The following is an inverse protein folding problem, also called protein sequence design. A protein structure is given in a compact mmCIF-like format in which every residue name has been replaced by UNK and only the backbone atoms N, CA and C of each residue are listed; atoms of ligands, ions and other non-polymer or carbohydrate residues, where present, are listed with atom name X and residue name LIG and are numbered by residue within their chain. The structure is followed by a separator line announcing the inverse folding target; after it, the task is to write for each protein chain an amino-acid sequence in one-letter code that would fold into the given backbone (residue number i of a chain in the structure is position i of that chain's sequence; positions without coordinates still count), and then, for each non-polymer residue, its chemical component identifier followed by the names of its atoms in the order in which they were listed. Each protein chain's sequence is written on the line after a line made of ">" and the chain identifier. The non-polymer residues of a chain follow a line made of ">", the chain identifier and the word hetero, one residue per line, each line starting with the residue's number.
data_IF_883004172391
#
_entry.id   IF_883004172391
#
_cell.length_a   1.000
_cell.length_b   1.000
_cell.length_c   1.000
_cell.angle_alpha   90.00
_cell.angle_beta   90.00
_cell.angle_gamma   90.00
#
_symmetry.space_group_name_H-M   'P 1'
#
loop_
_entity.id
_entity.type
_entity.pdbx_description
1 polymer ?
#
# COMPACT_ATOMS: atom_id res chain seq x y z
N UNK A 1 3.10 25.98 80.85
CA UNK A 1 2.82 26.55 79.31
C UNK A 1 2.15 27.77 79.79
N UNK A 2 2.52 29.27 79.40
CA UNK A 2 2.13 30.44 79.82
C UNK A 2 0.42 30.41 78.38
N UNK A 3 -0.68 31.10 78.69
CA UNK A 3 -1.51 31.55 77.68
C UNK A 3 -0.90 32.13 76.03
N UNK A 4 0.09 32.93 76.19
CA UNK A 4 1.04 33.79 75.37
C UNK A 4 1.43 32.43 74.43
N UNK A 5 2.02 31.65 74.50
CA UNK A 5 2.62 30.47 73.71
C UNK A 5 1.43 30.09 72.85
N UNK A 6 0.39 29.59 73.52
CA UNK A 6 -1.08 28.65 72.64
C UNK A 6 -1.43 29.92 71.61
N UNK A 7 -1.48 31.39 71.97
CA UNK A 7 -1.61 32.20 70.58
C UNK A 7 -0.50 32.01 69.62
N UNK A 8 0.41 32.08 69.52
CA UNK A 8 1.48 32.21 68.39
C UNK A 8 1.51 30.62 68.00
N UNK A 9 1.05 29.55 68.16
CA UNK A 9 1.02 28.47 67.71
C UNK A 9 -0.13 28.69 66.64
N UNK A 10 -1.69 28.91 67.15
CA UNK A 10 -2.36 29.16 66.50
C UNK A 10 -2.60 29.90 65.17
N UNK A 11 -1.68 31.38 65.52
CA UNK A 11 -1.31 32.16 64.67
C UNK A 11 -0.26 31.15 63.61
N UNK A 12 0.54 30.74 63.64
CA UNK A 12 1.88 30.01 62.85
C UNK A 12 1.09 28.81 62.12
N UNK A 13 -0.15 28.66 62.57
CA UNK A 13 -1.29 27.08 61.89
C UNK A 13 -2.09 28.07 61.25
N UNK A 14 -2.57 29.01 60.78
CA UNK A 14 -3.00 29.34 60.14
C UNK A 14 -2.41 30.33 58.85
N UNK A 15 -1.29 31.00 59.71
CA UNK A 15 -0.25 31.23 58.14
C UNK A 15 0.01 30.07 56.93
N UNK A 16 -0.06 29.19 57.31
CA UNK A 16 0.50 27.51 56.86
C UNK A 16 -0.85 27.22 55.95
N UNK A 17 -2.31 27.53 56.31
CA UNK A 17 -3.31 26.87 55.94
C UNK A 17 -3.00 28.04 54.42
N UNK A 18 -3.11 29.26 54.83
CA UNK A 18 -3.23 29.93 53.27
C UNK A 18 -1.74 29.39 52.24
N UNK A 19 -0.92 28.83 52.46
CA UNK A 19 0.10 28.99 51.25
C UNK A 19 0.07 27.50 51.06
N UNK A 20 -0.92 26.82 51.52
CA UNK A 20 -1.37 25.55 50.87
C UNK A 20 -2.61 25.84 50.18
N UNK A 21 -3.23 26.33 49.77
CA UNK A 21 -4.36 26.81 48.73
C UNK A 21 -3.44 27.42 47.38
N UNK A 22 -2.80 28.25 47.42
CA UNK A 22 -1.98 28.97 45.90
C UNK A 22 -1.55 27.98 45.42
N UNK A 23 -0.96 26.47 45.58
CA UNK A 23 -0.31 25.76 44.90
C UNK A 23 -1.04 24.43 43.83
N UNK A 24 -2.24 24.82 43.95
CA UNK A 24 -2.48 23.66 42.25
C UNK A 24 -2.89 24.80 41.18
N UNK A 25 -1.61 25.50 40.60
CA UNK A 25 -1.46 25.23 39.30
C UNK A 25 -1.86 23.81 38.94
N UNK A 26 -2.80 23.28 38.74
CA UNK A 26 -2.51 22.14 37.38
C UNK A 26 -1.41 23.02 36.41
N UNK A 27 -0.24 22.47 36.36
CA UNK A 27 0.41 22.64 35.35
C UNK A 27 -0.31 21.15 34.28
N UNK A 28 -0.69 21.72 33.27
CA UNK A 28 -1.05 21.08 32.10
C UNK A 28 -0.03 20.14 31.92
N UNK A 29 0.10 19.19 31.85
CA UNK A 29 0.92 18.41 31.23
C UNK A 29 0.31 18.71 29.92
N UNK A 30 1.30 19.07 28.80
CA UNK A 30 1.38 19.06 27.57
C UNK A 30 0.89 17.95 26.88
N UNK A 31 -0.09 17.70 26.58
CA UNK A 31 -1.09 17.01 25.49
C UNK A 31 0.22 16.34 24.82
N UNK A 32 0.47 15.04 25.05
CA UNK A 32 1.21 14.72 23.75
C UNK A 32 0.55 14.71 22.33
N UNK A 33 1.59 15.36 21.42
CA UNK A 33 1.60 15.43 19.99
C UNK A 33 0.85 13.86 19.58
N UNK A 34 -0.02 14.01 18.80
CA UNK A 34 -1.02 12.84 17.85
C UNK A 34 -0.89 13.01 17.06
N UNK A 35 -0.51 11.93 16.44
CA UNK A 35 -0.51 11.35 14.60
C UNK A 35 -1.39 10.48 14.69
N UNK A 36 -2.32 10.75 13.76
CA UNK A 36 -3.12 9.49 12.97
C UNK A 36 -3.15 8.89 11.93
N UNK A 37 -2.82 7.47 11.76
CA UNK A 37 -2.47 6.96 10.66
C UNK A 37 -3.78 6.40 9.96
N UNK A 38 -3.95 6.30 8.96
CA UNK A 38 -5.38 5.86 8.34
C UNK A 38 -4.54 4.47 7.31
N UNK A 39 -5.36 3.06 7.59
CA UNK A 39 -4.63 2.52 6.47
C UNK A 39 -3.15 1.63 6.78
N UNK A 40 -3.01 0.26 7.36
CA UNK A 40 -1.82 -0.48 7.82
C UNK A 40 -0.90 -1.01 6.72
N UNK A 41 -1.56 -0.61 5.54
CA UNK A 41 -0.69 -1.35 4.47
C UNK A 41 1.04 -0.76 4.73
N UNK A 42 1.69 -1.10 3.52
CA UNK A 42 3.37 -0.61 3.43
C UNK A 42 3.69 0.42 4.18
N UNK A 43 2.74 1.83 3.86
CA UNK A 43 2.90 3.05 3.85
C UNK A 43 2.82 3.10 5.45
N UNK A 44 1.44 3.13 5.84
CA UNK A 44 0.82 2.93 6.82
C UNK A 44 1.48 2.38 7.97
N UNK A 45 1.88 1.14 8.07
CA UNK A 45 2.62 0.29 9.25
C UNK A 45 3.51 1.06 9.32
N UNK A 46 4.82 1.15 8.28
CA UNK A 46 5.78 1.96 7.86
C UNK A 46 5.67 3.39 8.79
N UNK A 47 4.93 4.23 8.05
CA UNK A 47 4.51 5.63 8.77
C UNK A 47 4.42 5.91 10.73
N UNK A 48 3.72 4.60 10.68
CA UNK A 48 3.35 4.56 12.90
C UNK A 48 4.68 4.21 12.86
N UNK A 49 5.18 3.37 12.96
CA UNK A 49 6.37 2.64 13.34
C UNK A 49 7.44 3.70 13.45
N UNK A 50 8.04 4.18 12.59
CA UNK A 50 9.07 5.29 12.65
C UNK A 50 9.24 6.62 12.98
N UNK A 51 7.57 7.13 13.23
CA UNK A 51 6.82 8.40 14.07
C UNK A 51 7.23 8.36 15.13
N UNK A 52 7.24 6.84 15.95
CA UNK A 52 7.09 6.51 17.09
C UNK A 52 8.95 6.34 17.68
N UNK A 53 9.83 5.51 16.60
CA UNK A 53 11.28 5.54 16.68
C UNK A 53 11.50 6.67 16.47
N UNK A 54 11.28 7.81 15.57
CA UNK A 54 12.34 9.10 15.45
C UNK A 54 12.02 10.07 16.44
N UNK A 55 10.76 9.84 17.24
CA UNK A 55 9.93 10.51 18.35
C UNK A 55 10.93 10.45 19.49
N UNK A 56 11.27 9.12 19.94
CA UNK A 56 11.76 8.88 20.86
C UNK A 56 10.89 7.80 21.67
N UNK A 57 9.98 7.62 20.57
CA UNK A 57 8.36 6.87 21.38
C UNK A 57 7.39 8.84 22.17
N UNK A 58 7.79 10.01 21.87
CA UNK A 58 7.04 11.25 22.60
C UNK A 58 5.88 11.44 21.61
N UNK A 59 5.34 10.92 20.36
CA UNK A 59 4.67 11.21 19.79
C UNK A 59 3.53 9.84 20.24
N UNK A 60 2.16 10.37 20.21
CA UNK A 60 1.41 9.20 20.52
C UNK A 60 0.69 8.81 18.96
N UNK A 61 1.07 7.76 18.45
CA UNK A 61 0.28 6.91 17.36
C UNK A 61 -0.62 6.50 17.74
N UNK A 62 -1.82 6.38 16.95
CA UNK A 62 -2.98 5.62 16.41
C UNK A 62 -2.97 5.29 15.11
N UNK A 63 -3.13 4.18 14.58
CA UNK A 63 -3.23 3.06 13.47
C UNK A 63 -5.02 2.79 13.72
N UNK A 64 -5.54 3.58 12.28
CA UNK A 64 -6.73 2.98 12.55
C UNK A 64 -6.49 1.89 10.94
N UNK A 65 -6.73 0.48 11.21
CA UNK A 65 -7.20 -0.19 10.42
C UNK A 65 -7.86 -1.37 10.26
N UNK A 66 -8.62 -1.79 9.35
CA UNK A 66 -9.92 -3.00 9.62
C UNK A 66 -8.76 -4.35 9.74
N UNK A 67 -8.19 -4.64 9.28
CA UNK A 67 -7.87 -6.07 8.57
C UNK A 67 -7.62 -5.82 10.05
N UNK A 68 -7.34 -7.71 10.41
CA UNK A 68 -6.46 -8.48 11.78
C UNK A 68 -4.86 -8.55 11.92
N UNK A 69 -4.68 -8.47 10.56
CA UNK A 69 -3.75 -8.72 10.11
C UNK A 69 -2.69 -8.22 8.49
N UNK A 70 -1.84 -7.56 8.48
CA UNK A 70 -1.21 -7.32 7.24
C UNK A 70 -1.15 -8.15 6.37
N UNK A 71 -1.62 -8.50 4.74
CA UNK A 71 -1.38 -9.34 3.67
C UNK A 71 -0.70 -8.91 2.12
N UNK A 72 0.58 -9.46 2.40
CA UNK A 72 1.60 -9.07 1.41
C UNK A 72 0.82 -8.70 -0.28
N UNK A 73 0.53 -8.09 -0.87
CA UNK A 73 0.53 -8.09 -2.37
C UNK A 73 1.63 -8.60 -2.86
N UNK A 74 3.08 -7.75 -2.78
CA UNK A 74 4.11 -8.72 -3.64
C UNK A 74 4.38 -9.91 -2.76
N UNK A 75 5.02 -10.97 -3.77
CA UNK A 75 4.56 -12.29 -3.76
C UNK A 75 3.45 -13.05 -3.70
N UNK A 76 2.47 -12.61 -4.23
CA UNK A 76 1.05 -13.00 -3.31
C UNK A 76 0.74 -14.04 -4.85
N UNK A 77 1.75 -13.38 -6.05
CA UNK A 77 1.01 -14.50 -7.40
C UNK A 77 1.91 -15.70 -7.37
N UNK A 78 2.71 -15.43 -6.08
CA UNK A 78 3.31 -17.44 -5.83
C UNK A 78 2.19 -18.10 -5.37
N UNK A 79 0.95 -17.74 -4.52
CA UNK A 79 -0.19 -18.13 -3.93
C UNK A 79 -0.84 -19.02 -5.45
N UNK A 80 -0.86 -18.45 -6.00
CA UNK A 80 -2.11 -18.16 -7.36
C UNK A 80 -1.00 -19.65 -8.42
N UNK A 81 0.02 -19.68 -8.40
CA UNK A 81 1.23 -20.85 -8.99
C UNK A 81 1.24 -21.83 -7.79
N UNK A 82 0.56 -21.57 -7.13
CA UNK A 82 0.43 -23.07 -5.83
C UNK A 82 2.18 -23.00 -4.94
N UNK A 83 3.15 -21.96 -5.14
CA UNK A 83 4.22 -22.52 -4.88
C UNK A 83 4.33 -21.81 -2.81
N UNK A 84 3.32 -21.03 -2.69
CA UNK A 84 3.22 -20.62 -1.30
C UNK A 84 1.83 -20.46 -0.58
N UNK A 85 1.74 -20.26 0.30
CA UNK A 85 0.25 -20.15 1.68
C UNK A 85 0.00 -18.77 1.52
N UNK A 86 -1.18 -18.30 1.51
CA UNK A 86 -1.38 -16.79 2.18
C UNK A 86 -0.84 -16.62 3.58
N UNK A 87 -1.19 -17.46 4.71
CA UNK A 87 -0.53 -17.57 5.72
C UNK A 87 1.44 -16.90 5.66
N UNK A 88 1.69 -17.26 5.18
CA UNK A 88 3.19 -17.31 4.90
C UNK A 88 3.23 -15.44 4.27
N UNK A 89 2.37 -14.82 3.84
CA UNK A 89 2.39 -13.39 3.46
C UNK A 89 1.79 -12.79 4.68
N UNK A 90 1.15 -13.51 5.58
CA UNK A 90 0.29 -12.87 6.66
C UNK A 90 1.17 -12.58 7.88
N UNK A 91 1.27 -11.25 8.39
CA UNK A 91 1.56 -10.43 9.56
C UNK A 91 0.66 -9.68 10.39
N UNK A 92 0.81 -10.01 11.98
CA UNK A 92 -0.27 -9.71 12.42
C UNK A 92 0.36 -8.34 13.26
N UNK A 93 -0.01 -7.46 13.53
CA UNK A 93 0.32 -6.11 13.94
C UNK A 93 0.80 -5.97 15.69
N UNK A 94 0.43 -7.43 15.99
CA UNK A 94 0.78 -7.15 17.33
C UNK A 94 2.47 -6.71 17.85
N UNK A 95 3.18 -6.58 17.06
CA UNK A 95 4.57 -6.23 17.29
C UNK A 95 4.61 -4.37 16.94
N UNK A 96 4.08 -3.87 16.16
CA UNK A 96 3.17 -2.39 16.02
C UNK A 96 3.12 -1.97 17.76
N UNK A 97 2.25 -2.86 18.05
CA UNK A 97 1.29 -2.63 19.67
C UNK A 97 2.68 -2.58 20.24
N UNK A 98 3.18 -4.01 20.63
CA UNK A 98 3.99 -4.25 21.82
C UNK A 98 5.27 -3.92 22.07
N UNK A 99 6.30 -3.51 20.67
CA UNK A 99 7.20 -2.83 20.57
C UNK A 99 7.35 -1.54 20.50
N UNK A 100 6.15 -0.67 19.92
CA UNK A 100 6.50 0.23 19.11
C UNK A 100 5.70 1.56 19.95
N UNK A 101 4.53 0.62 20.71
CA UNK A 101 3.72 1.64 21.64
C UNK A 101 2.62 2.41 20.49
N UNK A 102 2.37 1.35 19.54
CA UNK A 102 1.28 2.14 18.81
C UNK A 102 -0.13 1.50 18.81
N UNK A 103 -0.96 2.60 19.08
CA UNK A 103 -2.61 2.29 19.03
C UNK A 103 -3.29 1.14 18.16
N UNK A 104 -3.04 0.60 17.90
CA UNK A 104 -4.15 -0.04 16.63
C UNK A 104 -5.54 -0.34 17.16
N UNK A 105 -6.30 0.95 15.99
CA UNK A 105 -7.95 0.66 16.27
C UNK A 105 -8.26 0.02 14.92
N UNK A 106 -9.25 -1.42 15.50
CA UNK A 106 -9.78 -2.28 14.23
C UNK A 106 -11.51 -1.18 13.47
N UNK A 107 -11.30 -0.53 12.58
CA UNK A 107 -12.33 0.66 12.56
C UNK A 107 -11.76 1.14 10.85
N UNK A 108 -12.85 1.44 10.06
CA UNK A 108 -12.25 1.92 8.58
C UNK A 108 -12.84 3.85 9.45
N UNK A 109 -11.88 4.76 8.69
CA UNK A 109 -12.05 5.82 8.89
C UNK A 109 -13.70 6.23 7.74
N UNK A 110 -14.19 6.40 8.28
CA UNK A 110 -15.63 7.22 7.30
C UNK A 110 -15.77 8.43 6.89
N UNK A 111 -15.17 9.47 7.44
CA UNK A 111 -14.75 10.95 7.17
C UNK A 111 -13.91 11.73 7.58
N UNK A 112 -12.92 12.36 7.29
CA UNK A 112 -12.13 13.98 7.67
C UNK A 112 -12.88 14.54 7.86
N UNK A 113 -12.53 15.44 8.51
CA UNK A 113 -13.11 17.10 8.41
C UNK A 113 -11.44 17.76 8.91
N UNK A 114 -11.12 18.32 8.13
CA UNK A 114 -9.60 18.74 7.71
C UNK A 114 -9.54 20.34 8.40
N UNK A 115 -10.53 20.78 8.71
CA UNK A 115 -10.11 22.36 9.38
C UNK A 115 -10.19 21.90 10.78
N UNK A 116 -11.30 21.22 11.34
CA UNK A 116 -11.46 20.64 12.48
C UNK A 116 -9.97 19.77 13.35
N UNK A 117 -9.55 19.03 12.34
CA UNK A 117 -8.21 17.67 12.52
C UNK A 117 -9.16 16.80 13.36
N UNK A 118 -9.93 16.11 12.95
CA UNK A 118 -10.70 15.23 13.44
C UNK A 118 -11.34 14.03 12.12
N UNK A 119 -10.68 12.83 12.87
CA UNK A 119 -11.58 11.59 11.65
C UNK A 119 -12.29 10.86 12.21
N UNK A 120 -13.83 11.18 12.28
CA UNK A 120 -14.75 10.30 12.32
C UNK A 120 -14.50 8.30 11.95
N UNK A 121 -15.00 7.67 12.56
CA UNK A 121 -14.95 5.98 12.90
C UNK A 121 -16.23 5.77 12.10
N UNK A 122 -16.08 4.69 11.20
CA UNK A 122 -17.14 3.56 10.98
C UNK A 122 -18.21 3.36 11.86
N UNK A 123 -17.52 3.42 13.16
CA UNK A 123 -18.44 2.86 14.75
C UNK A 123 -19.21 4.11 15.05
N UNK A 124 -18.72 4.85 14.80
CA UNK A 124 -19.01 6.21 15.11
C UNK A 124 -18.52 6.92 16.14
N UNK A 125 -17.36 6.45 16.86
CA UNK A 125 -16.26 7.64 17.54
C UNK A 125 -15.04 8.41 16.62
N UNK A 126 -15.05 9.92 17.02
CA UNK A 126 -13.77 10.60 16.66
C UNK A 126 -12.21 10.21 16.75
N UNK A 127 -11.52 10.40 16.58
CA UNK A 127 -10.01 10.82 16.72
C UNK A 127 -9.65 12.24 16.52
N UNK A 128 -8.83 12.63 17.27
CA UNK A 128 -8.64 14.53 16.98
C UNK A 128 -7.30 14.11 16.83
N UNK A 129 -6.27 14.75 16.01
CA UNK A 129 -4.87 15.32 15.61
C UNK A 129 -4.36 16.10 15.25
N UNK A 130 -2.96 15.86 15.63
CA UNK A 130 -2.35 17.17 15.29
C UNK A 130 -1.73 17.00 13.58
N UNK A 131 -1.66 15.84 13.41
CA UNK A 131 -0.95 15.36 11.87
C UNK A 131 -2.23 13.91 11.57
N UNK A 132 -2.16 13.82 10.56
CA UNK A 132 -2.75 12.79 9.90
C UNK A 132 -1.96 12.21 8.96
N UNK A 133 -1.59 11.07 8.91
CA UNK A 133 -0.80 10.09 7.64
C UNK A 133 -2.26 9.15 6.75
N UNK A 134 -2.21 9.17 5.80
CA UNK A 134 -3.58 8.94 4.96
C UNK A 134 -2.58 7.84 3.82
N UNK A 135 -2.53 6.43 4.22
CA UNK A 135 -1.91 5.60 3.20
C UNK A 135 -3.55 4.45 3.07
N UNK A 136 -4.37 5.00 2.12
CA UNK A 136 -5.52 3.97 2.09
C UNK A 136 -5.12 3.38 0.87
N UNK A 137 -4.21 3.13 0.12
CA UNK A 137 -4.23 2.07 -1.12
C UNK A 137 -4.76 2.81 -2.45
N UNK A 138 -5.28 1.73 -3.19
CA UNK A 138 -5.73 1.96 -4.21
C UNK A 138 -7.31 1.55 -4.10
N UNK A 139 -7.78 2.34 -4.58
CA UNK A 139 -9.77 1.58 -4.73
C UNK A 139 -9.63 1.04 -6.39
N UNK A 140 -10.38 0.32 -6.55
CA UNK A 140 -10.71 -0.17 -7.67
C UNK A 140 -11.75 0.43 -8.54
N UNK A 141 -11.74 0.78 -9.75
CA UNK A 141 -13.25 1.54 -10.63
C UNK A 141 -14.09 0.54 -10.93
N UNK A 142 -14.98 -0.26 -10.09
CA UNK A 142 -15.69 -0.94 -10.49
C UNK A 142 -16.21 -0.94 -12.33
N UNK A 143 -16.98 0.44 -12.06
CA UNK A 143 -17.43 0.86 -13.02
C UNK A 143 -17.09 1.03 -14.35
N UNK A 144 -15.44 1.07 -14.44
CA UNK A 144 -14.94 1.52 -16.06
C UNK A 144 -14.55 -0.29 -16.58
N UNK A 145 -15.61 -1.11 -15.90
CA UNK A 145 -15.71 -2.55 -16.70
C UNK A 145 -17.44 -2.72 -16.62
N UNK A 146 -18.41 -2.83 -17.38
CA UNK A 146 -19.30 -3.03 -17.07
C UNK A 146 -19.63 -4.38 -16.69
N UNK A 147 -20.76 -5.30 -15.63
CA UNK A 147 -21.32 -6.19 -15.14
C UNK A 147 -19.87 -6.41 -13.96
N UNK A 148 -18.66 -6.00 -13.98
CA UNK A 148 -17.72 -6.70 -13.65
C UNK A 148 -17.77 -6.75 -11.72
N UNK A 149 -18.32 -5.85 -10.87
CA UNK A 149 -18.80 -5.95 -10.03
C UNK A 149 -19.54 -6.64 -9.57
N UNK A 150 -20.88 -6.99 -9.84
CA UNK A 150 -21.80 -7.73 -9.66
C UNK A 150 -21.12 -9.33 -9.90
N UNK A 151 -19.72 -9.75 -11.18
CA UNK A 151 -19.59 -10.47 -11.21
C UNK A 151 -18.26 -11.34 -9.97
N UNK A 152 -17.48 -10.54 -9.26
CA UNK A 152 -16.92 -10.30 -8.64
C UNK A 152 -17.89 -10.79 -7.46
N UNK A 153 -18.80 -10.11 -6.97
CA UNK A 153 -19.57 -10.29 -5.82
C UNK A 153 -20.24 -11.51 -5.73
N UNK A 154 -20.37 -11.99 -6.96
CA UNK A 154 -21.00 -13.26 -7.00
C UNK A 154 -19.96 -14.85 -6.85
N UNK A 155 -18.32 -14.14 -6.78
CA UNK A 155 -17.06 -14.86 -6.83
C UNK A 155 -16.81 -15.70 -8.62
N UNK A 156 -17.67 -15.36 -9.61
CA UNK A 156 -17.69 -15.50 -10.56
C UNK A 156 -16.38 -15.17 -11.83
N UNK A 157 -15.84 -13.84 -10.95
CA UNK A 157 -15.06 -13.02 -11.86
C UNK A 157 -14.13 -12.31 -10.79
N UNK A 158 -13.16 -13.05 -10.63
CA UNK A 158 -11.80 -12.00 -9.77
C UNK A 158 -10.85 -11.06 -10.07
N UNK A 159 -10.73 -10.37 -9.43
CA UNK A 159 -9.72 -9.49 -9.39
C UNK A 159 -8.71 -9.93 -8.69
N UNK A 160 -8.53 -10.38 -7.45
CA UNK A 160 -7.72 -11.00 -6.78
C UNK A 160 -6.01 -10.00 -6.83
N UNK A 161 -6.15 -8.79 -6.82
CA UNK A 161 -5.50 -8.00 -6.73
C UNK A 161 -4.95 -7.28 -5.81
N UNK A 162 -5.60 -7.11 -4.29
CA UNK A 162 -5.86 -7.08 -3.27
C UNK A 162 -5.52 -8.51 -2.47
N UNK A 163 -3.79 -9.19 -2.14
CA UNK A 163 -3.90 -10.05 -1.58
C UNK A 163 -5.14 -10.14 -0.35
N UNK A 164 -5.34 -11.56 -0.24
CA UNK A 164 -6.42 -12.32 0.81
C UNK A 164 -7.14 -13.62 0.16
N UNK A 165 -8.47 -13.20 1.03
CA UNK A 165 -8.99 -14.41 0.57
C UNK A 165 -9.68 -14.76 -0.76
N UNK A 166 -9.87 -13.73 -1.60
CA UNK A 166 -10.29 -13.74 -3.26
C UNK A 166 -8.78 -14.63 -4.03
N UNK A 167 -7.43 -13.99 -3.68
CA UNK A 167 -6.30 -14.97 -4.29
C UNK A 167 -6.39 -16.52 -3.73
N UNK A 168 -6.96 -16.75 -2.78
CA UNK A 168 -7.07 -18.24 -2.32
C UNK A 168 -8.41 -18.59 -3.34
N UNK A 169 -9.43 -18.07 -3.62
CA UNK A 169 -10.69 -18.22 -4.05
C UNK A 169 -9.81 -18.60 -5.77
N UNK A 170 -9.44 -17.09 -6.75
CA UNK A 170 -8.81 -17.25 -8.07
C UNK A 170 -8.06 -18.95 -8.15
N UNK A 171 -6.80 -19.13 -6.92
CA UNK A 171 -6.34 -19.92 -7.14
C UNK A 171 -7.07 -21.73 -7.07
N UNK A 172 -7.87 -21.43 -6.69
CA UNK A 172 -9.07 -22.74 -6.38
C UNK A 172 -10.01 -22.86 -8.22
N UNK A 173 -10.13 -21.65 -8.37
CA UNK A 173 -10.47 -21.34 -10.06
C UNK A 173 -9.39 -22.17 -11.03
N UNK A 174 -8.20 -21.95 -10.55
CA UNK A 174 -7.21 -22.51 -11.78
C UNK A 174 -6.96 -23.82 -11.69
N UNK A 175 -7.15 -24.18 -10.21
CA UNK A 175 -7.21 -25.52 -9.69
C UNK A 175 -8.22 -26.47 -10.80
N UNK A 176 -9.43 -25.67 -10.42
CA UNK A 176 -11.01 -26.49 -11.06
C UNK A 176 -11.18 -26.45 -12.55
N UNK A 177 -10.26 -25.36 -13.11
CA UNK A 177 -10.26 -25.15 -14.58
C UNK A 177 -9.77 -26.64 -15.44
N UNK A 178 -10.15 -27.68 -16.42
CA UNK A 178 -9.50 -28.51 -16.97
C UNK A 178 -8.52 -28.25 -17.79
N UNK A 179 -7.76 -29.27 -17.89
CA UNK A 179 -6.50 -29.36 -18.58
C UNK A 179 -6.73 -29.22 -20.05
N UNK A 180 -6.13 -27.70 -20.97
CA UNK A 180 -7.01 -27.44 -21.68
C UNK A 180 -7.62 -26.29 -22.28
N UNK A 181 -8.07 -25.90 -21.21
CA UNK A 181 -8.90 -24.92 -20.36
C UNK A 181 -8.48 -23.51 -20.54
N UNK A 182 -8.86 -22.23 -20.80
CA UNK A 182 -8.41 -21.14 -20.94
C UNK A 182 -8.29 -20.30 -19.81
N UNK A 183 -7.25 -19.20 -19.17
CA UNK A 183 -7.11 -18.36 -18.38
C UNK A 183 -7.00 -17.44 -18.85
N UNK A 184 -7.59 -15.92 -18.83
CA UNK A 184 -7.43 -14.69 -19.35
C UNK A 184 -7.39 -13.76 -18.14
N UNK A 185 -6.12 -12.92 -18.47
CA UNK A 185 -5.82 -11.70 -17.47
C UNK A 185 -6.11 -10.41 -18.31
N UNK A 186 -7.09 -9.78 -17.64
CA UNK A 186 -6.70 -8.30 -18.47
C UNK A 186 -6.27 -7.33 -17.68
N UNK A 187 -5.34 -6.59 -17.98
CA UNK A 187 -4.53 -5.00 -17.67
C UNK A 187 -5.28 -3.67 -17.62
N UNK A 188 -5.26 -2.64 -16.76
CA UNK A 188 -6.20 -1.54 -17.38
C UNK A 188 -4.61 -0.56 -17.79
N UNK A 189 -4.94 0.23 -18.61
CA UNK A 189 -4.64 1.51 -18.79
C UNK A 189 -3.98 1.80 -17.47
N UNK A 190 -2.32 2.24 -17.72
CA UNK A 190 -1.36 3.06 -16.39
C UNK A 190 -1.83 4.01 -16.53
N UNK A 191 -1.55 4.71 -15.19
CA UNK A 191 -0.22 4.32 -13.48
C UNK A 191 -1.91 3.19 -12.98
N UNK A 192 -1.45 1.96 -13.13
CA UNK A 192 -1.95 1.45 -11.86
C UNK A 192 -1.09 0.84 -11.03
N UNK A 193 -1.09 -0.08 -9.35
CA UNK A 193 -0.75 -0.62 -8.92
C UNK A 193 0.32 -1.29 -9.50
N UNK A 194 1.62 -1.75 -8.83
CA UNK A 194 2.97 -2.81 -8.85
C UNK A 194 2.90 -3.18 -10.74
N UNK A 195 2.98 -2.13 -11.26
CA UNK A 195 3.32 -2.14 -13.02
C UNK A 195 3.57 -3.52 -13.59
N UNK A 196 4.69 -4.34 -12.97
CA UNK A 196 4.67 -5.61 -13.04
C UNK A 196 4.04 -6.64 -13.34
N UNK A 197 3.27 -6.50 -12.04
CA UNK A 197 2.87 -7.46 -11.52
C UNK A 197 1.71 -8.49 -11.90
N UNK A 198 1.24 -7.34 -12.80
CA UNK A 198 0.55 -8.57 -13.75
C UNK A 198 0.99 -9.65 -14.90
N UNK A 199 2.08 -9.38 -15.71
CA UNK A 199 2.97 -9.95 -16.05
C UNK A 199 3.59 -11.14 -15.70
N UNK A 200 3.94 -10.83 -14.07
CA UNK A 200 4.31 -11.90 -13.48
C UNK A 200 3.41 -12.97 -13.16
N UNK A 201 2.24 -12.31 -12.74
CA UNK A 201 1.09 -13.23 -12.24
C UNK A 201 0.66 -14.23 -13.93
N UNK A 202 1.08 -13.71 -15.03
CA UNK A 202 0.69 -14.64 -16.18
C UNK A 202 1.76 -15.48 -16.18
N UNK A 203 3.15 -15.56 -15.92
CA UNK A 203 4.46 -15.47 -16.29
C UNK A 203 4.00 -17.00 -14.77
N UNK A 204 3.72 -16.84 -13.73
CA UNK A 204 3.36 -17.79 -12.85
C UNK A 204 2.50 -19.01 -12.68
N UNK A 205 1.46 -18.58 -13.38
CA UNK A 205 0.59 -19.27 -13.79
C UNK A 205 0.63 -19.94 -15.17
N UNK A 206 1.58 -19.67 -16.09
CA UNK A 206 1.80 -20.06 -17.23
C UNK A 206 3.06 -21.47 -16.47
N UNK A 207 3.84 -21.56 -15.61
CA UNK A 207 4.93 -22.14 -15.37
C UNK A 207 3.68 -23.47 -14.60
N UNK A 208 2.67 -23.08 -13.27
CA UNK A 208 1.84 -24.09 -13.40
C UNK A 208 1.19 -24.82 -14.26
N UNK A 209 0.41 -24.04 -15.31
CA UNK A 209 0.33 -24.51 -16.42
C UNK A 209 1.75 -25.85 -17.25
N UNK A 210 2.10 -25.68 -17.18
CA UNK A 210 3.10 -26.02 -18.05
C UNK A 210 3.47 -27.27 -17.38
N UNK A 211 3.24 -27.37 -16.29
CA UNK A 211 3.44 -28.50 -15.00
C UNK A 211 2.17 -29.17 -14.78
N UNK A 212 1.14 -28.50 -14.70
CA UNK A 212 -0.03 -29.85 -14.28
C UNK A 212 -0.83 -29.29 -15.01
N UNK A 213 -1.16 -28.55 -16.27
CA UNK A 213 -1.99 -28.48 -16.96
C UNK A 213 -1.98 -27.77 -18.35
N UNK A 214 -0.88 -28.99 -19.48
CA UNK A 214 0.19 -28.52 -20.08
C UNK A 214 -0.49 -27.99 -21.86
N UNK A 215 -1.78 -28.64 -21.80
CA UNK A 215 -2.85 -28.31 -22.94
C UNK A 215 -3.40 -26.83 -22.78
N UNK A 216 -3.76 -26.24 -21.28
CA UNK A 216 -3.90 -24.67 -20.94
C UNK A 216 -3.03 -23.54 -21.29
N UNK A 217 -4.49 -22.47 -21.82
CA UNK A 217 -3.48 -21.89 -22.34
C UNK A 217 -3.89 -20.31 -21.25
N UNK A 218 -2.89 -19.33 -21.33
CA UNK A 218 -2.85 -18.25 -20.63
C UNK A 218 -3.02 -17.02 -21.43
N UNK A 219 -3.71 -16.04 -21.73
CA UNK A 219 -3.77 -14.69 -22.15
C UNK A 219 -3.81 -13.05 -21.41
N UNK A 220 -2.59 -12.59 -21.92
CA UNK A 220 -2.97 -11.55 -21.49
C UNK A 220 -3.46 -10.28 -22.31
N UNK A 221 -4.14 -9.68 -21.80
CA UNK A 221 -4.95 -9.12 -22.71
C UNK A 221 -5.02 -7.53 -22.12
N UNK A 222 -3.63 -6.59 -22.48
CA UNK A 222 -3.01 -5.42 -21.88
C UNK A 222 -4.12 -4.01 -22.60
N UNK A 223 -4.46 -3.35 -22.13
CA UNK A 223 -4.65 -2.09 -22.53
C UNK A 223 -3.77 -1.48 -23.17
N UNK A 224 -2.64 -1.14 -22.26
CA UNK A 224 -1.50 -0.55 -22.93
C UNK A 224 -1.25 -0.89 -24.13
N UNK A 225 0.02 -0.27 -24.94
CA UNK A 225 1.00 -0.43 -26.19
C UNK A 225 1.56 -1.65 -25.85
N UNK A 226 2.18 -1.34 -24.88
CA UNK A 226 3.20 -2.45 -24.75
C UNK A 226 3.62 -2.91 -22.82
N UNK A 227 4.53 -3.90 -22.69
CA UNK A 227 4.69 -4.22 -21.49
C UNK A 227 5.10 -3.29 -20.81
N UNK A 228 4.75 -2.28 -19.11
CA UNK A 228 4.61 -1.08 -18.37
C UNK A 228 5.96 -1.35 -17.73
N UNK A 229 6.42 -2.14 -17.57
CA UNK A 229 7.65 -2.85 -17.09
C UNK A 229 8.51 -4.33 -17.11
N UNK A 230 10.00 -3.84 -17.23
CA UNK A 230 10.70 -4.89 -17.68
C UNK A 230 10.66 -6.08 -19.18
N UNK A 231 9.86 -5.25 -20.23
CA UNK A 231 9.00 -5.85 -21.01
C UNK A 231 9.48 -6.68 -21.91
N UNK A 232 11.50 -6.70 -22.17
CA UNK A 232 12.31 -7.10 -23.45
C UNK A 232 12.31 -8.54 -22.05
N UNK A 233 12.66 -8.70 -20.77
CA UNK A 233 12.86 -9.63 -20.26
C UNK A 233 11.42 -10.68 -19.94
N UNK A 234 10.27 -10.02 -19.66
CA UNK A 234 8.97 -11.00 -19.53
C UNK A 234 8.59 -11.53 -21.15
N UNK A 235 9.14 -10.83 -22.06
CA UNK A 235 8.71 -10.79 -23.29
C UNK A 235 10.25 -12.64 -23.81
N UNK A 236 10.68 -12.07 -23.26
CA UNK A 236 12.19 -13.10 -23.94
C UNK A 236 11.67 -14.27 -22.84
N UNK A 237 11.32 -14.63 -21.86
CA UNK A 237 10.95 -15.66 -21.21
C UNK A 237 9.39 -16.35 -21.90
N UNK A 238 8.85 -15.58 -22.12
CA UNK A 238 7.30 -15.93 -22.78
C UNK A 238 7.69 -16.67 -24.09
N UNK A 239 8.51 -16.47 -24.84
CA UNK A 239 9.20 -16.40 -25.74
C UNK A 239 9.92 -18.06 -26.09
N UNK A 240 10.47 -18.01 -25.24
CA UNK A 240 11.40 -19.41 -24.53
C UNK A 240 10.84 -20.64 -23.74
N UNK A 241 10.08 -20.14 -22.57
CA UNK A 241 9.84 -20.97 -21.72
C UNK A 241 8.20 -20.94 -22.02
N UNK A 242 7.70 -20.36 -22.49
CA UNK A 242 6.29 -20.57 -22.34
C UNK A 242 5.33 -20.22 -24.06
N UNK A 243 6.47 -20.93 -24.41
CA UNK A 243 5.77 -21.13 -26.04
C UNK A 243 4.37 -21.77 -26.12
N UNK A 244 3.65 -21.03 -27.03
CA UNK A 244 2.32 -21.98 -27.49
C UNK A 244 1.50 -22.08 -25.51
N UNK A 245 2.01 -22.09 -24.67
CA UNK A 245 0.84 -21.49 -23.08
C UNK A 245 0.75 -20.09 -22.94
N UNK A 246 1.55 -19.14 -23.22
CA UNK A 246 1.30 -17.83 -23.02
C UNK A 246 1.16 -16.98 -24.17
N UNK A 247 0.24 -16.32 -24.26
CA UNK A 247 -0.19 -15.26 -25.70
C UNK A 247 -0.03 -14.41 -24.61
N UNK A 248 0.67 -13.02 -25.27
CA UNK A 248 0.11 -11.60 -25.16
C UNK A 248 -0.34 -10.60 -25.92
N UNK A 249 -1.42 -9.44 -25.93
CA UNK A 249 -2.15 -9.27 -26.55
C UNK A 249 -1.94 -7.74 -26.15
N UNK A 250 -1.29 -6.81 -26.44
CA UNK A 250 -1.70 -5.51 -26.50
C UNK A 250 -2.68 -4.66 -26.89
N UNK A 251 -3.27 -3.64 -26.34
CA UNK A 251 -4.70 -2.51 -26.92
C UNK A 251 -5.15 -3.33 -26.83
N UNK A 252 -5.85 -3.85 -25.70
CA UNK A 252 -6.87 -4.80 -24.80
C UNK A 252 -7.57 -4.26 -23.86
N UNK A 253 -8.15 -2.85 -24.31
CA UNK A 253 -8.82 -2.58 -23.22
C UNK A 253 -10.48 -3.08 -22.93
N UNK A 254 -10.30 -3.58 -21.91
CA UNK A 254 -11.62 -4.64 -21.50
C UNK A 254 -12.70 -3.24 -20.73
N UNK A 255 -13.77 -3.23 -21.42
CA UNK A 255 -15.33 -2.56 -21.34
C UNK A 255 -16.61 -3.30 -20.61
N UNK A 256 -16.48 -4.46 -20.96
CA UNK A 256 -17.76 -5.08 -19.79
C UNK A 256 -17.09 -6.43 -20.21
N UNK A 257 -17.86 -7.16 -19.36
CA UNK A 257 -18.17 -8.99 -18.75
C UNK A 257 -19.04 -9.09 -19.27
N UNK A 258 -19.41 -10.75 -19.51
CA UNK A 258 -20.33 -11.52 -19.30
C UNK A 258 -20.35 -12.67 -18.86
N UNK A 259 -20.06 -12.93 -17.00
CA UNK A 259 -19.82 -13.47 -16.32
C UNK A 259 -20.74 -15.13 -16.46
N UNK A 260 -21.91 -15.18 -17.04
CA UNK A 260 -22.33 -16.54 -17.26
C UNK A 260 -21.63 -17.18 -19.13
N UNK A 261 -21.61 -16.16 -19.59
CA UNK A 261 -21.50 -16.87 -20.99
C UNK A 261 -19.62 -16.69 -21.22
N UNK A 262 -18.64 -16.38 -19.74
CA UNK A 262 -17.09 -16.39 -20.00
C UNK A 262 -16.39 -15.63 -20.43
N UNK A 263 -16.83 -14.63 -21.04
CA UNK A 263 -16.66 -13.53 -22.17
C UNK A 263 -16.05 -12.15 -21.43
N UNK A 264 -15.02 -11.73 -22.10
CA UNK A 264 -14.90 -10.42 -21.50
C UNK A 264 -14.71 -9.51 -23.09
N UNK A 265 -15.42 -8.08 -22.92
CA UNK A 265 -15.54 -7.65 -23.93
C UNK A 265 -14.60 -5.81 -24.07
N UNK A 266 -14.22 -5.96 -25.31
CA UNK A 266 -12.97 -4.54 -25.77
C UNK A 266 -13.50 -3.43 -26.14
N UNK A 267 -12.82 -2.47 -26.17
CA UNK A 267 -13.25 -1.08 -26.51
C UNK A 267 -13.60 -0.99 -28.13
N UNK A 268 -12.44 -1.91 -28.72
CA UNK A 268 -12.14 -2.15 -30.13
C UNK A 268 -11.94 -3.23 -30.63
N UNK A 269 -11.15 -4.29 -29.83
CA UNK A 269 -10.94 -5.68 -29.79
C UNK A 269 -12.07 -6.79 -29.66
N UNK A 270 -12.15 -7.68 -30.92
CA UNK A 270 -12.61 -9.18 -30.62
C UNK A 270 -13.11 -9.54 -28.84
N UNK A 271 -14.26 -9.70 -28.81
CA UNK A 271 -14.38 -10.24 -27.29
C UNK A 271 -13.43 -11.34 -27.45
N UNK A 272 -13.15 -11.87 -26.07
CA UNK A 272 -12.22 -13.01 -25.58
C UNK A 272 -13.10 -13.78 -24.57
N UNK A 273 -13.30 -15.03 -24.64
CA UNK A 273 -14.20 -16.29 -23.96
C UNK A 273 -12.66 -16.52 -23.48
N UNK A 274 -13.19 -17.27 -21.95
CA UNK A 274 -12.22 -17.82 -21.20
C UNK A 274 -12.61 -18.89 -20.20
N UNK A 275 -11.92 -19.54 -19.40
CA UNK A 275 -12.60 -20.86 -18.56
C UNK A 275 -12.72 -19.95 -17.28
N UNK A 276 -11.49 -19.08 -16.74
CA UNK A 276 -11.27 -18.98 -15.58
C UNK A 276 -10.92 -16.95 -16.15
N UNK A 277 -11.80 -16.03 -16.08
CA UNK A 277 -11.34 -14.70 -16.01
C UNK A 277 -10.78 -14.18 -15.10
N UNK A 278 -9.59 -13.76 -15.13
CA UNK A 278 -9.20 -12.76 -13.88
C UNK A 278 -9.19 -11.17 -14.22
N UNK A 279 -10.09 -10.11 -14.37
CA UNK A 279 -10.19 -9.15 -14.41
C UNK A 279 -9.65 -7.57 -13.65
N UNK A 280 -8.97 -7.11 -14.13
CA UNK A 280 -8.33 -5.42 -13.04
C UNK A 280 -8.98 -4.86 -13.93
N UNK A 281 -10.19 -4.00 -13.09
CA UNK A 281 -10.29 -2.62 -13.79
C UNK A 281 -9.66 -1.74 -13.32
N UNK A 282 -9.88 -0.26 -13.91
CA UNK A 282 -9.17 0.84 -13.50
C UNK A 282 -8.80 1.07 -12.03
N UNK A 283 -8.08 1.83 -11.70
CA UNK A 283 -7.62 1.87 -10.28
C UNK A 283 -7.46 3.75 -10.20
N UNK A 284 -7.82 4.25 -8.57
CA UNK A 284 -7.79 5.35 -8.06
C UNK A 284 -7.31 5.54 -6.42
N UNK A 285 -6.65 6.61 -6.29
CA UNK A 285 -6.64 6.95 -4.81
C UNK A 285 -7.80 6.07 -3.87
N UNK A 286 -7.37 5.37 -2.43
CA UNK A 286 -8.54 4.91 -1.85
C UNK A 286 -9.58 5.88 -0.79
N UNK A 287 -10.67 5.26 -1.04
CA UNK A 287 -12.20 5.61 -1.37
C UNK A 287 -11.98 7.09 -0.57
N UNK A 288 -11.50 6.74 0.75
CA UNK A 288 -11.27 8.37 2.16
C UNK A 288 -10.30 9.28 1.30
N UNK A 289 -9.84 8.97 0.69
CA UNK A 289 -8.81 10.23 0.24
C UNK A 289 -9.80 11.22 -1.01
N UNK A 290 -10.42 9.65 -1.48
CA UNK A 290 -11.60 10.78 -2.98
C UNK A 290 -12.58 11.46 -2.17
N UNK A 291 -13.37 10.69 -1.23
CA UNK A 291 -14.71 11.67 -0.22
C UNK A 291 -14.12 12.63 0.67
N UNK A 292 -12.77 12.73 0.89
CA UNK A 292 -12.02 14.22 1.87
C UNK A 292 -11.65 14.56 0.45
N UNK A 293 -11.94 14.77 -0.98
CA UNK A 293 -11.76 16.10 -1.83
C UNK A 293 -10.40 15.87 -1.83
N UNK A 294 -9.41 15.48 -1.48
CA UNK A 294 -7.85 14.87 -1.71
C UNK A 294 -7.57 14.62 -3.00
N UNK A 295 -8.12 13.86 -3.39
CA UNK A 295 -8.16 13.20 -4.73
C UNK A 295 -8.32 14.12 -6.35
N UNK A 296 -7.26 15.48 -6.29
CA UNK A 296 -7.05 16.66 -7.20
C UNK A 296 -6.33 16.14 -8.38
N UNK A 297 -5.77 15.06 -8.21
CA UNK A 297 -4.71 15.01 -9.49
C UNK A 297 -6.00 14.13 -10.87
N UNK A 298 -6.48 14.63 -12.02
CA UNK A 298 -7.29 14.27 -12.61
C UNK A 298 -8.48 13.10 -11.98
N UNK A 299 -8.81 14.35 -10.66
CA UNK A 299 -10.00 12.92 -9.94
C UNK A 299 -9.65 11.45 -9.43
N UNK A 300 -7.95 11.13 -9.58
CA UNK A 300 -7.88 9.92 -9.50
C UNK A 300 -6.91 10.03 -8.54
N UNK A 301 -5.92 10.45 -8.34
CA UNK A 301 -4.64 10.85 -7.43
C UNK A 301 -4.33 12.09 -6.16
N UNK A 302 -3.71 11.56 -5.56
CA UNK A 302 -3.35 13.29 -4.71
C UNK A 302 -2.32 13.74 -4.82
N UNK A 303 -2.22 14.39 -5.03
CA UNK A 303 -1.26 15.67 -5.00
C UNK A 303 -0.70 16.24 -4.15
N UNK A 304 0.99 16.23 -3.39
CA UNK A 304 1.29 16.08 -2.84
C UNK A 304 3.08 16.91 -2.58
N UNK A 305 2.88 17.97 -1.55
CA UNK A 305 4.49 18.21 -1.48
C UNK A 305 5.64 17.18 -1.77
N UNK A 306 6.59 16.72 -2.49
CA UNK A 306 7.36 15.72 -2.00
C UNK A 306 8.28 15.83 -0.97
N UNK A 307 8.76 17.00 -0.45
CA UNK A 307 9.94 17.43 1.00
C UNK A 307 8.82 16.20 2.37
N UNK A 308 7.50 16.42 1.92
CA UNK A 308 6.83 15.95 3.43
C UNK A 308 5.84 15.12 2.83
N UNK A 309 5.28 14.32 1.89
CA UNK A 309 4.30 14.26 1.58
C UNK A 309 2.91 14.98 2.20
N UNK A 310 2.91 16.40 2.15
CA UNK A 310 1.61 16.98 2.76
C UNK A 310 0.69 17.20 1.44
N UNK A 311 -0.67 17.28 1.83
CA UNK A 311 -1.50 17.18 0.75
C UNK A 311 -1.73 18.11 0.14
N UNK A 312 -1.31 18.73 -0.64
CA UNK A 312 -1.59 20.17 -1.76
C UNK A 312 -3.09 20.69 -1.33
N UNK A 313 -4.22 19.62 -0.81
CA UNK A 313 -5.72 20.20 -1.04
C UNK A 313 -5.76 20.72 0.53
N UNK A 314 -4.94 19.89 1.86
CA UNK A 314 -5.49 20.20 2.99
C UNK A 314 -4.28 19.90 3.54
N UNK A 315 -3.93 21.25 4.81
CA UNK A 315 -2.57 20.78 5.27
C UNK A 315 -2.78 20.08 6.99
N UNK A 316 -1.85 19.90 7.32
CA UNK A 316 -1.55 18.55 8.52
C UNK A 316 -2.30 17.07 8.04
N UNK A 317 -2.49 16.81 6.47
CA UNK A 317 -2.72 15.95 6.06
C UNK A 317 -1.40 15.06 5.40
N UNK A 318 -0.78 13.87 5.44
CA UNK A 318 -0.07 13.68 4.54
C UNK A 318 -0.14 12.57 4.26
N UNK A 319 -0.22 12.44 2.78
CA UNK A 319 -1.11 11.48 2.25
C UNK A 319 0.25 10.65 1.07
N UNK A 320 0.57 9.03 1.05
CA UNK A 320 1.72 8.09 0.70
C UNK A 320 1.13 7.20 0.18
N UNK A 321 2.29 6.52 -0.69
CA UNK A 321 2.52 4.97 -0.74
C UNK A 321 0.85 5.25 -2.62
N UNK A 322 0.69 4.34 -2.34
CA UNK A 322 -0.36 3.88 -3.98
C UNK A 322 -1.14 5.36 -4.29
N UNK A 323 -1.74 6.17 -3.44
CA UNK A 323 -2.91 7.30 -3.52
C UNK A 323 -2.11 8.38 -3.97
N UNK A 324 -0.74 8.68 -3.99
CA UNK A 324 -0.85 9.60 -4.40
C UNK A 324 -0.24 9.70 -6.16
N UNK A 325 0.09 11.21 -6.19
CA UNK A 325 0.23 11.43 -7.95
C UNK A 325 1.63 11.16 -7.76
N UNK A 326 2.31 10.12 -8.63
CA UNK A 326 3.67 9.94 -8.12
C UNK A 326 4.74 10.76 -9.43
N UNK A 327 5.37 11.28 -9.22
CA UNK A 327 6.83 11.62 -9.97
C UNK A 327 7.06 10.91 -10.77
N UNK A 328 7.63 11.56 -12.24
CA UNK A 328 7.87 10.74 -13.32
C UNK A 328 8.64 9.82 -13.15
N UNK A 329 8.52 8.37 -14.29
CA UNK A 329 9.18 7.37 -13.71
C UNK A 329 9.13 6.57 -12.56
N UNK A 330 8.28 7.52 -11.60
CA UNK A 330 8.32 6.89 -9.80
C UNK A 330 6.99 5.81 -9.56
N UNK A 331 7.42 4.37 -9.60
CA UNK A 331 6.43 3.20 -9.77
C UNK A 331 5.31 3.79 -8.58
N UNK A 332 3.79 3.24 -8.62
CA UNK A 332 3.52 2.56 -7.60
C UNK A 332 3.20 1.26 -7.46
N UNK A 333 4.72 1.11 -5.70
CA UNK A 333 4.50 -0.06 -5.51
C UNK A 333 5.04 0.07 -3.80
N UNK A 334 4.88 -1.30 -2.95
CA UNK A 334 4.84 -1.60 -1.74
C UNK A 334 6.06 -0.68 -1.18
N UNK A 335 7.17 -1.01 -1.69
CA UNK A 335 8.35 -0.41 -1.50
C UNK A 335 8.83 1.28 -1.68
N UNK A 336 8.29 1.37 -2.69
CA UNK A 336 7.79 3.20 -2.54
C UNK A 336 7.03 3.21 -1.21
N UNK A 337 6.13 2.63 -0.87
CA UNK A 337 5.04 3.54 0.00
C UNK A 337 6.02 3.23 0.90
N UNK A 338 6.88 2.41 1.52
CA UNK A 338 7.47 2.33 2.57
C UNK A 338 8.48 3.59 2.63
N UNK A 339 9.36 3.67 1.67
CA UNK A 339 10.18 4.73 1.43
C UNK A 339 9.73 6.15 1.40
N UNK A 340 8.03 6.30 1.05
CA UNK A 340 7.57 7.73 1.54
C UNK A 340 7.25 7.67 2.53
N UNK A 341 7.05 6.39 3.48
CA UNK A 341 6.48 7.13 4.68
C UNK A 341 8.00 7.13 5.78
N UNK A 342 9.02 6.94 5.06
CA UNK A 342 10.01 7.06 6.35
C UNK A 342 10.36 8.50 5.98
N UNK A 343 10.34 9.36 4.91
CA UNK A 343 10.35 10.65 4.66
C UNK A 343 9.34 11.61 5.27
N UNK A 344 8.16 11.11 5.11
CA UNK A 344 7.23 11.48 5.67
C UNK A 344 6.92 11.37 7.18
N UNK A 345 7.11 10.31 7.84
CA UNK A 345 7.69 10.14 9.43
C UNK A 345 8.52 11.13 9.72
N UNK A 346 10.10 10.96 8.99
CA UNK A 346 10.88 12.19 9.61
C UNK A 346 10.23 13.58 9.55
N UNK A 347 9.92 14.11 8.28
CA UNK A 347 9.09 15.55 8.38
C UNK A 347 8.54 16.00 9.48
N UNK A 348 7.08 14.73 9.80
CA UNK A 348 6.27 15.30 10.12
C UNK A 348 6.82 15.29 11.78
N UNK A 349 7.53 14.47 12.35
CA UNK A 349 8.64 14.14 13.53
C UNK A 349 8.97 16.05 13.66
N UNK A 350 10.04 16.37 12.67
CA UNK A 350 10.45 17.69 12.44
C UNK A 350 9.83 19.09 12.67
N UNK A 351 8.38 18.51 11.94
CA UNK A 351 7.52 19.64 11.66
C UNK A 351 7.04 19.67 13.26
N UNK A 352 6.87 18.68 14.15
CA UNK A 352 5.65 18.97 15.38
C UNK A 352 7.05 19.25 16.43
N UNK A 353 7.98 18.97 16.51
CA UNK A 353 9.32 19.79 17.42
C UNK A 353 9.80 20.85 17.14
N UNK A 354 9.11 21.72 16.12
CA UNK A 354 10.03 22.89 15.20
C UNK A 354 11.20 23.00 14.56
N UNK A 355 11.72 21.31 14.21
CA UNK A 355 12.86 21.26 13.68
C UNK A 355 12.74 21.78 12.22
N UNK A 356 14.02 21.80 11.27
CA UNK A 356 14.44 21.89 9.74
C UNK A 356 14.03 20.68 9.48
N UNK A 357 12.98 20.21 8.42
CA UNK A 357 13.45 19.08 7.81
C UNK A 357 13.98 18.61 6.81
N UNK A 358 14.20 17.61 6.37
CA UNK A 358 15.16 16.78 5.16
C UNK A 358 15.11 18.01 3.65
N UNK A 359 16.10 18.80 3.32
CA UNK A 359 15.39 19.68 1.99
C UNK A 359 16.32 18.67 0.34
N UNK A 360 16.29 17.39 1.16
CA UNK A 360 17.43 16.59 -0.17
C UNK A 360 16.58 15.38 0.40
N UNK A 361 15.50 14.98 0.63
CA UNK A 361 15.02 13.71 0.55
C UNK A 361 15.63 12.44 -0.58
N UNK A 362 16.10 11.04 -0.36
CA UNK A 362 16.24 10.35 -1.13
C UNK A 362 15.27 9.08 -1.24
N UNK A 363 14.75 8.66 -2.34
CA UNK A 363 14.05 7.57 -1.94
C UNK A 363 14.79 6.14 -2.78
N UNK A 364 14.18 5.09 -2.66
CA UNK A 364 14.48 3.62 -2.76
C UNK A 364 13.66 3.07 -3.67
N UNK A 365 13.17 2.04 -4.67
CA UNK A 365 12.80 1.11 -5.05
C UNK A 365 13.42 0.06 -5.75
N UNK A 366 12.78 -1.21 -5.53
CA UNK A 366 13.12 -2.75 -6.11
C UNK A 366 11.87 -3.34 -6.14
N UNK A 367 11.74 -3.87 -6.89
CA UNK A 367 10.81 -4.85 -7.85
C UNK A 367 10.93 -5.92 -8.29
N UNK A 368 10.68 -6.77 -7.12
CA UNK A 368 11.25 -8.31 -8.02
C UNK A 368 9.91 -9.18 -8.59
N UNK A 369 9.93 -9.67 -9.50
CA UNK A 369 9.05 -10.38 -10.50
C UNK A 369 9.63 -11.78 -10.95
N UNK A 370 8.34 -13.16 -10.34
CA UNK A 370 8.98 -14.23 -10.44
C UNK A 370 8.56 -14.46 -11.80
N UNK A 371 9.15 -15.06 -12.73
CA UNK A 371 9.28 -15.67 -13.98
C UNK A 371 8.74 -17.12 -13.84
N UNK A 372 8.23 -17.71 -12.77
CA UNK A 372 7.98 -19.33 -12.54
C UNK A 372 7.32 -19.33 -11.41
N UNK A 373 7.22 -20.24 -10.69
CA UNK A 373 6.72 -21.04 -9.54
C UNK A 373 7.54 -21.05 -8.42
N UNK A 374 8.59 -20.10 -8.41
CA UNK A 374 9.65 -19.59 -7.33
C UNK A 374 10.64 -20.10 -7.58
N UNK A 375 11.57 -20.24 -8.64
CA UNK A 375 12.65 -20.26 -8.74
C UNK A 375 13.68 -18.89 -9.52
N UNK A 376 13.16 -18.59 -10.03
CA UNK A 376 13.59 -17.61 -11.10
C UNK A 376 12.86 -16.55 -10.69
N UNK A 377 13.58 -15.11 -10.74
CA UNK A 377 13.42 -14.16 -10.44
C UNK A 377 13.84 -12.71 -11.66
N UNK A 378 13.08 -12.07 -12.75
CA UNK A 378 13.77 -10.38 -12.24
C UNK A 378 13.56 -9.79 -11.55
N UNK A 379 14.26 -8.46 -11.70
CA UNK A 379 14.34 -7.60 -10.94
C UNK A 379 14.50 -6.05 -11.77
N UNK A 380 13.78 -4.99 -11.18
CA UNK A 380 14.29 -3.81 -11.27
C UNK A 380 14.06 -2.70 -10.37
N UNK A 381 15.54 -2.02 -10.29
CA UNK A 381 15.61 -1.31 -9.26
C UNK A 381 15.79 0.29 -9.39
N UNK A 382 15.54 1.21 -8.66
CA UNK A 382 15.90 2.35 -9.01
C UNK A 382 16.27 3.56 -7.57
N UNK A 383 16.92 4.62 -7.65
CA UNK A 383 16.95 5.50 -6.76
C UNK A 383 16.25 6.94 -6.78
N UNK A 384 15.45 7.65 -6.11
CA UNK A 384 15.04 8.89 -6.92
C UNK A 384 15.37 9.75 -5.89
N UNK A 385 15.85 11.24 -6.55
CA UNK A 385 16.61 12.27 -5.58
C UNK A 385 15.63 13.29 -5.60
N UNK A 386 15.39 14.38 -4.51
CA UNK A 386 14.55 15.70 -4.73
C UNK A 386 15.45 16.39 -5.34
N UNK A 387 14.65 17.40 -6.36
CA UNK A 387 15.16 18.02 -7.57
C UNK A 387 14.48 19.39 -7.38
N UNK A 388 15.05 20.34 -6.17
CA UNK A 388 14.15 21.24 -5.34
C UNK A 388 13.66 22.55 -6.45
N UNK A 389 14.17 22.54 -7.54
CA UNK A 389 14.21 23.60 -8.16
C UNK A 389 12.54 23.70 -9.23
N UNK A 390 12.51 22.35 -9.07
CA UNK A 390 11.17 21.60 -9.91
C UNK A 390 10.38 21.29 -9.18
N UNK A 391 11.10 20.99 -7.70
CA UNK A 391 9.89 20.66 -6.63
C UNK A 391 9.14 19.22 -6.79
N UNK A 392 10.12 17.66 -7.54
CA UNK A 392 9.48 16.32 -7.76
C UNK A 392 11.05 15.79 -7.82
N UNK A 393 10.53 14.72 -7.47
CA UNK A 393 11.42 13.42 -7.77
C UNK A 393 12.05 13.26 -8.79
N UNK A 394 13.34 12.63 -9.61
CA UNK A 394 13.88 12.18 -10.25
C UNK A 394 14.41 10.74 -10.45
N UNK A 395 14.24 10.37 -10.76
CA UNK A 395 15.64 8.63 -10.99
C UNK A 395 16.97 9.50 -10.84
N UNK A 396 17.54 9.13 -9.79
CA UNK A 396 19.30 8.90 -10.45
C UNK A 396 19.78 8.27 -11.89
N UNK A 397 20.27 8.75 -12.34
CA UNK A 397 20.71 7.97 -13.27
C UNK A 397 21.66 6.95 -12.93
N UNK A 398 21.78 5.95 -13.48
CA UNK A 398 22.90 4.50 -13.34
C UNK A 398 22.83 4.18 -11.76
N UNK A 399 21.93 4.26 -10.97
CA UNK A 399 21.46 4.41 -10.29
C UNK A 399 20.83 3.19 -9.56
N UNK A 400 20.51 2.65 -10.44
CA UNK A 400 19.55 1.18 -10.24
C UNK A 400 20.20 0.24 -11.64
N UNK A 401 19.06 -0.74 -11.90
CA UNK A 401 19.33 -1.71 -12.67
C UNK A 401 18.26 -2.33 -12.81
N UNK A 402 18.30 -3.40 -14.50
CA UNK A 402 17.65 -4.39 -14.33
C UNK A 402 18.46 -5.88 -14.57
N UNK A 403 18.12 -7.05 -14.31
CA UNK A 403 18.67 -8.19 -14.78
C UNK A 403 18.88 -8.50 -15.78
N UNK A 404 20.32 -9.00 -16.31
CA UNK A 404 20.40 -9.45 -17.41
C UNK A 404 19.68 -10.82 -17.72
N UNK A 405 19.23 -11.53 -16.72
CA UNK A 405 18.67 -12.80 -17.70
C UNK A 405 17.74 -12.96 -15.97
N UNK A 406 16.61 -13.93 -16.14
CA UNK A 406 15.95 -14.42 -14.88
C UNK A 406 17.10 -15.59 -14.20
N UNK A 407 17.41 -16.06 -13.15
CA UNK A 407 18.18 -16.24 -12.04
C UNK A 407 17.41 -16.87 -10.28
N UNK A 408 18.03 -17.86 -10.14
CA UNK A 408 17.49 -18.67 -9.02
C UNK A 408 18.15 -17.93 -7.59
N UNK A 409 19.64 -16.47 -8.17
CA UNK A 409 20.07 -15.76 -6.75
C UNK A 409 19.00 -14.66 -6.88
N UNK A 410 18.02 -14.02 -7.30
CA UNK A 410 17.30 -13.16 -7.53
C UNK A 410 16.15 -13.82 -6.87
N UNK A 411 15.83 -14.86 -7.01
CA UNK A 411 14.79 -15.42 -6.03
C UNK A 411 14.88 -15.49 -5.08
N UNK A 412 16.23 -15.89 -4.21
CA UNK A 412 16.46 -15.52 -2.75
C UNK A 412 16.82 -14.52 -2.72
N UNK A 413 16.98 -13.39 -2.99
CA UNK A 413 17.06 -12.17 -2.67
C UNK A 413 15.39 -11.57 -2.85
N UNK A 414 14.55 -12.05 -3.31
CA UNK A 414 12.94 -11.31 -3.66
C UNK A 414 12.70 -12.11 -2.64
N UNK A 415 12.46 -12.63 -1.86
CA UNK A 415 12.55 -13.29 -0.77
C UNK A 415 12.82 -13.23 0.73
N UNK A 416 13.97 -12.99 0.45
CA UNK A 416 14.20 -12.22 1.83
C UNK A 416 14.04 -10.55 1.95
N UNK A 417 13.75 -9.91 0.56
CA UNK A 417 13.19 -8.97 0.62
C UNK A 417 11.97 -8.39 1.13
N UNK A 418 10.83 -9.58 0.40
CA UNK A 418 10.02 -9.50 1.62
C UNK A 418 9.49 -9.43 3.04
N UNK A 419 10.63 -10.50 3.50
CA UNK A 419 10.45 -10.64 5.08
C UNK A 419 11.26 -9.48 5.66
N UNK A 420 12.01 -8.75 4.93
CA UNK A 420 13.44 -7.88 5.49
C UNK A 420 12.32 -6.41 5.84
N UNK A 421 11.46 -5.92 4.21
CA UNK A 421 10.22 -4.65 4.39
C UNK A 421 9.13 -5.10 5.78
N UNK A 422 8.79 -6.40 5.73
CA UNK A 422 7.70 -6.62 6.69
C UNK A 422 8.47 -6.90 7.97
N UNK A 423 8.97 -7.03 8.56
CA UNK A 423 10.09 -6.92 9.34
C UNK A 423 10.02 -5.48 9.54
N UNK A 424 10.76 -4.44 8.44
CA UNK A 424 11.28 -3.25 8.89
C UNK A 424 9.43 -2.34 9.14
N UNK A 425 8.36 -2.72 8.74
CA UNK A 425 7.39 -1.78 8.60
C UNK A 425 6.51 -2.44 10.13
N UNK A 426 6.40 -3.41 10.29
CA UNK A 426 5.26 -4.48 11.28
C UNK A 426 5.87 -4.98 12.12
N UNK A 427 7.62 -4.95 11.89
CA UNK A 427 8.22 -5.77 13.49
C UNK A 427 9.19 -4.94 14.66
#
# INVERSE_FOLDING_TARGET
>A
MSMLQRRHLLQGAASLAALGLAGCATTSVPSKARVLVVGGGYGGATAAKYIRLLSDYKIEVVLVEPSEAFVSCPISNLVLGGARQIQELTVPYAALQSRHGVTVVRDYVASIDADKRVATLASGPTIAYDKLVLSPGIELMWDSVAGLKEANAAGQILQAWKAGPETVALRRQLEAMPDGGVYAITIPEAPYRCPPGPYERASVIASYFKQAKPRSKVLVLDANQDVTSKGPLFKKVWAEQYKGILEYRPQHKAVAVDAKAGTVKFEVQDDVKADVLNVLPSMRAGAIAVKTGLANSNGRWVNVNYLNFESTAAKHIHVLGDAIQVAPLMPKSGHMANSHAKVAAAAIVAELNGWEINTAPMLTNTCYSYVDTGKNVIHVASVHEYVAAEKTFKTVAGSGGVSAAPNELEATYAWNWARTIWSDALA
#
